data_IF_472047427345
#
_entry.id   IF_472047427345
#
_cell.length_a   1.000
_cell.length_b   1.000
_cell.length_c   1.000
_cell.angle_alpha   90.00
_cell.angle_beta   90.00
_cell.angle_gamma   90.00
#
_symmetry.space_group_name_H-M   'P 1'
#
loop_
_entity.id
_entity.type
_entity.pdbx_description
1 polymer ?
#
# COMPACT_ATOMS: atom_id res chain seq x y z
N UNK A 1 -35.76 -46.21 1.48
CA UNK A 1 -34.63 -45.82 0.61
C UNK A 1 -34.19 -44.27 0.70
N UNK A 2 -33.72 -43.58 1.09
CA UNK A 2 -33.37 -42.06 0.46
C UNK A 2 -32.66 -41.80 -1.15
N UNK A 3 -33.13 -41.37 -1.77
CA UNK A 3 -33.07 -40.71 -3.01
C UNK A 3 -32.42 -39.02 -2.70
N UNK A 4 -31.26 -39.25 -2.42
CA UNK A 4 -30.91 -37.82 -2.04
C UNK A 4 -30.35 -37.05 -3.32
N UNK A 5 -30.61 -36.30 -3.98
CA UNK A 5 -30.67 -35.41 -4.37
C UNK A 5 -29.60 -35.21 -5.35
N UNK A 6 -29.82 -35.70 -6.84
CA UNK A 6 -29.14 -34.74 -8.00
C UNK A 6 -29.02 -33.44 -8.12
N UNK A 7 -28.66 -32.24 -7.16
CA UNK A 7 -28.71 -30.88 -7.96
C UNK A 7 -27.49 -30.87 -7.29
N UNK A 8 -26.43 -31.37 -8.31
CA UNK A 8 -25.24 -30.60 -8.08
C UNK A 8 -24.29 -30.47 -10.01
N UNK A 9 -25.07 -29.67 -10.09
CA UNK A 9 -24.65 -28.84 -11.69
C UNK A 9 -25.31 -27.80 -11.64
N UNK A 10 -23.96 -26.95 -11.41
CA UNK A 10 -23.76 -25.62 -11.94
C UNK A 10 -23.32 -24.66 -11.19
N UNK A 11 -22.12 -25.15 -10.76
CA UNK A 11 -21.11 -23.79 -10.58
C UNK A 11 -20.42 -22.55 -11.89
N UNK A 12 -22.04 -22.20 -12.24
CA UNK A 12 -22.20 -20.97 -12.78
C UNK A 12 -20.61 -20.09 -12.84
N UNK A 13 -19.65 -20.19 -13.24
CA UNK A 13 -18.63 -19.76 -13.26
C UNK A 13 -19.33 -18.36 -14.32
N UNK A 14 -19.37 -17.26 -13.20
CA UNK A 14 -19.85 -15.66 -13.63
C UNK A 14 -18.46 -15.03 -14.61
N UNK A 15 -18.29 -15.60 -15.93
CA UNK A 15 -16.87 -15.06 -16.56
C UNK A 15 -17.84 -13.44 -17.00
N UNK A 16 -18.11 -12.35 -16.18
CA UNK A 16 -18.38 -11.02 -16.06
C UNK A 16 -17.21 -10.57 -17.35
N UNK A 17 -17.82 -10.40 -18.52
CA UNK A 17 -17.19 -9.67 -19.70
C UNK A 17 -16.10 -8.50 -19.05
N UNK A 18 -15.08 -8.55 -19.48
CA UNK A 18 -13.48 -7.21 -19.08
C UNK A 18 -14.36 -5.78 -19.14
N UNK A 19 -15.67 -5.71 -20.29
CA UNK A 19 -16.41 -4.64 -20.41
C UNK A 19 -17.70 -4.45 -19.78
N UNK A 20 -17.85 -5.12 -18.82
CA UNK A 20 -19.00 -4.98 -18.26
C UNK A 20 -18.40 -4.59 -16.52
N UNK A 21 -18.26 -3.44 -16.75
CA UNK A 21 -18.12 -3.20 -15.75
C UNK A 21 -19.02 -2.04 -14.85
N UNK A 22 -19.82 -2.66 -13.80
CA UNK A 22 -20.73 -1.65 -13.76
C UNK A 22 -20.87 -0.36 -12.56
N UNK A 23 -21.54 0.55 -13.64
CA UNK A 23 -20.94 2.03 -12.85
C UNK A 23 -20.86 2.40 -11.57
N UNK A 24 -21.75 1.67 -10.31
CA UNK A 24 -21.76 1.34 -8.90
C UNK A 24 -20.15 1.01 -8.98
N UNK A 25 -19.38 0.25 -9.50
CA UNK A 25 -18.32 -0.12 -8.70
C UNK A 25 -17.17 1.29 -9.44
N UNK A 26 -17.63 2.41 -9.56
CA UNK A 26 -16.98 3.44 -9.79
C UNK A 26 -15.76 4.09 -9.11
N UNK A 27 -16.67 4.55 -7.65
CA UNK A 27 -15.91 4.55 -5.95
C UNK A 27 -14.55 3.94 -6.00
N UNK A 28 -14.71 2.14 -6.06
CA UNK A 28 -13.92 1.52 -5.47
C UNK A 28 -12.79 1.89 -6.99
N UNK A 29 -13.10 1.57 -8.02
CA UNK A 29 -11.94 2.05 -8.99
C UNK A 29 -11.24 2.90 -8.66
N UNK A 30 -11.49 4.31 -8.49
CA UNK A 30 -11.37 5.20 -7.81
C UNK A 30 -10.69 5.71 -6.78
N UNK A 31 -10.98 5.44 -5.99
CA UNK A 31 -10.25 4.29 -4.77
C UNK A 31 -8.98 3.74 -4.39
N UNK A 32 -8.87 2.81 -5.78
CA UNK A 32 -7.75 2.05 -6.09
C UNK A 32 -6.83 2.29 -5.94
N UNK A 33 -7.00 3.78 -7.09
CA UNK A 33 -6.06 4.36 -8.25
C UNK A 33 -5.64 5.64 -7.30
N UNK A 34 -6.61 5.78 -5.93
CA UNK A 34 -5.70 6.64 -4.98
C UNK A 34 -5.13 6.29 -4.40
N UNK A 35 -5.30 4.94 -4.02
CA UNK A 35 -4.26 4.22 -3.17
C UNK A 35 -2.92 4.09 -3.79
N UNK A 36 -2.50 3.90 -5.34
CA UNK A 36 -1.14 3.64 -5.44
C UNK A 36 -0.85 5.12 -5.99
N UNK A 37 -1.54 6.02 -6.55
CA UNK A 37 -0.85 6.97 -6.59
C UNK A 37 0.03 7.96 -5.70
N UNK A 38 -1.03 7.88 -4.30
CA UNK A 38 -0.41 8.31 -3.06
C UNK A 38 0.44 7.74 -2.28
N UNK A 39 0.45 6.02 -2.66
CA UNK A 39 1.79 4.98 -2.04
C UNK A 39 3.15 5.83 -3.44
N UNK A 40 2.61 5.85 -4.49
CA UNK A 40 3.94 6.28 -5.44
C UNK A 40 4.21 7.74 -4.88
N UNK A 41 3.38 8.58 -4.80
CA UNK A 41 4.06 9.95 -4.76
C UNK A 41 4.61 10.49 -2.87
N UNK A 42 4.49 9.70 -2.31
CA UNK A 42 5.00 9.48 -0.87
C UNK A 42 6.33 8.58 -0.87
N UNK A 43 6.66 8.05 -1.82
CA UNK A 43 7.73 7.23 -1.81
C UNK A 43 8.72 8.41 -2.78
N UNK A 44 8.41 9.45 -4.03
CA UNK A 44 8.96 9.42 -4.61
C UNK A 44 9.32 11.20 -3.69
N UNK A 45 7.89 12.03 -2.74
CA UNK A 45 8.23 12.81 -1.38
C UNK A 45 9.51 12.72 -0.90
N UNK A 46 9.63 11.15 -0.13
CA UNK A 46 10.56 11.11 0.68
C UNK A 46 12.28 10.62 -0.31
N UNK A 47 12.15 10.20 -1.01
CA UNK A 47 12.96 10.45 -1.96
C UNK A 47 14.10 11.37 -2.14
N UNK A 48 12.63 12.66 -2.55
CA UNK A 48 13.35 14.22 -2.36
C UNK A 48 13.82 14.59 -1.62
N UNK A 49 13.19 14.47 -0.19
CA UNK A 49 13.32 14.39 1.14
C UNK A 49 15.04 13.98 1.73
N UNK A 50 15.10 12.87 1.42
CA UNK A 50 16.50 12.11 1.35
C UNK A 50 17.42 12.76 0.80
N UNK A 51 17.21 13.57 -0.32
CA UNK A 51 18.20 14.00 -1.26
C UNK A 51 18.58 15.49 -0.76
N UNK A 52 17.61 16.39 0.18
CA UNK A 52 17.94 17.35 0.93
C UNK A 52 18.13 17.37 1.97
N UNK A 53 17.93 15.71 2.60
CA UNK A 53 19.39 15.35 3.59
C UNK A 53 20.33 14.97 3.81
N UNK A 54 20.59 14.70 2.13
CA UNK A 54 22.44 14.11 1.87
C UNK A 54 22.95 15.66 1.60
N UNK A 55 22.26 15.98 1.05
CA UNK A 55 23.23 17.74 0.21
C UNK A 55 23.10 18.47 1.98
N UNK A 56 22.78 18.43 2.72
CA UNK A 56 22.52 19.35 4.21
C UNK A 56 24.12 18.72 5.03
N UNK A 57 24.41 17.08 4.67
CA UNK A 57 25.24 16.66 5.42
C UNK A 57 26.78 16.99 4.68
N UNK A 58 26.67 17.45 3.45
CA UNK A 58 27.68 17.25 2.34
C UNK A 58 27.96 15.97 1.67
N UNK A 59 26.78 15.51 1.63
CA UNK A 59 27.36 14.50 0.78
C UNK A 59 26.43 14.20 -0.88
N UNK A 60 26.92 15.21 -1.55
CA UNK A 60 26.66 15.31 -2.89
C UNK A 60 26.79 14.26 -4.46
N UNK A 61 26.89 13.39 -3.44
CA UNK A 61 26.72 11.92 -4.32
C UNK A 61 25.26 11.63 -5.34
N UNK A 62 25.50 12.01 -6.14
CA UNK A 62 24.04 11.32 -7.16
C UNK A 62 23.89 10.56 -7.00
N UNK A 63 23.29 9.46 -6.67
CA UNK A 63 22.93 7.98 -6.21
C UNK A 63 21.90 7.54 -7.27
N UNK A 64 22.89 7.91 -8.95
CA UNK A 64 22.02 7.28 -10.01
C UNK A 64 21.60 5.62 -9.96
N UNK A 65 20.19 5.27 -9.04
CA UNK A 65 19.83 4.30 -9.43
C UNK A 65 19.19 4.11 -10.86
N UNK A 66 19.57 2.75 -11.35
CA UNK A 66 19.18 2.37 -12.51
C UNK A 66 17.53 2.20 -12.46
N UNK A 67 17.12 2.01 -10.95
CA UNK A 67 15.57 1.36 -10.64
C UNK A 67 15.24 2.28 -9.54
N UNK A 68 14.15 2.84 -9.55
CA UNK A 68 13.46 3.67 -8.50
C UNK A 68 13.31 3.01 -7.43
N UNK A 69 13.80 3.71 -5.93
CA UNK A 69 14.13 3.08 -4.92
C UNK A 69 12.94 2.74 -4.83
N UNK A 70 12.44 1.80 -3.40
CA UNK A 70 11.76 1.17 -2.94
C UNK A 70 11.22 2.04 -2.20
N UNK A 71 9.50 1.88 -0.91
CA UNK A 71 9.59 2.60 0.29
C UNK A 71 10.75 1.64 1.45
N UNK A 72 10.79 0.60 1.37
CA UNK A 72 11.91 -0.12 2.05
C UNK A 72 13.08 0.31 2.16
N UNK A 73 13.65 0.67 1.03
CA UNK A 73 14.66 1.21 0.75
C UNK A 73 15.29 2.72 1.42
N UNK A 74 13.74 3.27 1.10
CA UNK A 74 14.27 4.87 1.32
C UNK A 74 14.26 5.17 3.04
N UNK A 75 13.07 4.31 3.89
CA UNK A 75 13.19 4.13 4.83
C UNK A 75 14.40 3.76 5.52
N UNK A 76 15.02 2.81 5.41
CA UNK A 76 16.42 2.23 5.56
C UNK A 76 17.89 3.02 5.55
N UNK A 77 17.40 3.80 4.54
CA UNK A 77 18.24 5.22 4.56
C UNK A 77 17.86 6.40 5.38
N UNK A 78 16.68 6.36 5.09
CA UNK A 78 15.94 7.84 6.16
C UNK A 78 16.73 7.70 8.07
N UNK A 79 16.60 6.11 8.13
CA UNK A 79 16.85 5.78 9.71
C UNK A 79 18.66 5.81 9.34
N UNK A 80 19.14 5.40 8.46
CA UNK A 80 20.79 5.64 8.52
C UNK A 80 21.10 7.08 8.87
N UNK A 81 20.46 8.00 7.80
CA UNK A 81 20.53 9.13 7.48
C UNK A 81 20.22 10.09 9.14
N UNK A 82 19.65 9.74 10.10
CA UNK A 82 19.33 10.05 11.01
C UNK A 82 19.73 9.86 11.72
N UNK A 83 20.18 8.41 12.33
CA UNK A 83 21.11 8.04 13.24
C UNK A 83 22.47 8.72 13.08
N UNK A 84 22.88 8.89 12.22
CA UNK A 84 24.31 9.49 11.99
C UNK A 84 24.46 10.84 12.24
N UNK A 85 23.49 11.64 11.89
CA UNK A 85 23.08 12.95 12.31
C UNK A 85 22.91 13.31 13.83
N UNK A 86 22.35 12.84 14.43
CA UNK A 86 22.45 12.57 15.89
C UNK A 86 22.15 11.20 16.08
N UNK A 87 23.11 10.71 16.86
CA UNK A 87 22.92 9.34 17.60
C UNK A 87 22.09 9.51 18.68
N UNK A 88 21.68 10.63 19.65
CA UNK A 88 21.07 11.04 20.59
C UNK A 88 20.05 10.98 20.60
N UNK A 89 19.14 11.45 19.07
CA UNK A 89 18.01 12.00 18.67
C UNK A 89 17.03 10.52 19.26
N UNK A 90 16.83 9.86 20.03
CA UNK A 90 15.93 8.50 20.27
C UNK A 90 14.88 8.38 19.91
N UNK A 91 13.92 9.98 20.15
CA UNK A 91 12.94 10.15 19.66
C UNK A 91 12.31 10.10 18.00
N UNK A 92 13.13 10.87 17.13
CA UNK A 92 13.08 10.80 15.86
C UNK A 92 13.38 9.15 15.64
N UNK A 93 14.27 8.32 15.83
CA UNK A 93 14.55 6.73 15.52
C UNK A 93 13.06 6.33 16.33
N UNK A 94 12.09 6.62 17.61
CA UNK A 94 11.20 5.90 17.70
C UNK A 94 10.19 6.03 17.03
N UNK A 95 10.68 7.48 16.11
CA UNK A 95 9.10 7.65 15.81
C UNK A 95 9.24 7.13 13.88
N UNK A 96 10.65 7.04 13.52
CA UNK A 96 10.78 6.24 12.24
C UNK A 96 10.25 4.98 12.19
N UNK A 97 10.41 4.03 13.53
CA UNK A 97 10.28 2.81 13.88
C UNK A 97 8.96 2.36 14.04
N UNK A 98 7.53 3.88 14.61
CA UNK A 98 6.63 3.51 14.09
C UNK A 98 5.90 3.87 12.92
N UNK A 99 6.36 4.78 12.21
CA UNK A 99 6.16 5.24 10.46
C UNK A 99 6.25 4.11 9.96
N UNK A 100 7.50 3.76 10.14
CA UNK A 100 7.85 1.92 9.21
C UNK A 100 6.65 1.00 9.33
N UNK A 101 6.01 0.78 10.78
CA UNK A 101 5.33 -0.06 11.22
C UNK A 101 3.92 0.18 10.37
N UNK A 102 3.74 0.93 10.43
CA UNK A 102 2.14 1.74 9.97
C UNK A 102 2.48 2.01 7.80
N UNK A 103 3.69 2.05 7.72
CA UNK A 103 3.52 1.74 6.40
C UNK A 103 3.92 0.31 5.90
N UNK A 104 4.42 -0.58 6.46
CA UNK A 104 4.48 -2.03 6.42
C UNK A 104 2.98 -2.49 6.36
N UNK A 105 1.73 -2.35 7.32
CA UNK A 105 0.85 -2.41 7.38
C UNK A 105 -0.05 -2.33 5.94
N UNK A 106 0.25 -1.03 5.55
CA UNK A 106 -0.16 0.08 4.35
C UNK A 106 0.14 -0.96 3.03
N UNK A 107 1.37 -1.35 3.08
CA UNK A 107 1.82 -2.01 2.22
C UNK A 107 1.12 -3.32 1.81
N UNK A 108 0.78 -4.06 2.88
CA UNK A 108 0.59 -5.54 2.64
C UNK A 108 -1.11 -4.98 1.94
N UNK A 109 -1.46 -4.41 2.88
CA UNK A 109 -2.94 -3.72 2.12
C UNK A 109 -2.69 -3.24 0.86
N UNK A 110 -2.18 -2.92 0.09
CA UNK A 110 -1.82 -2.37 -1.03
C UNK A 110 -1.65 -3.54 -1.98
N UNK A 111 -1.04 -4.54 -1.53
CA UNK A 111 -0.65 -5.27 -1.74
C UNK A 111 -1.57 -6.73 -2.36
N UNK A 112 -2.28 -6.60 -1.36
CA UNK A 112 -3.79 -7.44 -1.05
C UNK A 112 -5.00 -7.26 -2.72
N UNK A 113 -4.70 -5.44 -2.24
CA UNK A 113 -5.51 -5.05 -3.55
C UNK A 113 -5.13 -5.50 -5.02
N UNK A 114 -3.90 -5.02 -4.98
CA UNK A 114 -2.99 -4.82 -6.40
C UNK A 114 -2.48 -6.37 -7.10
N UNK A 115 -2.54 -7.50 -6.24
CA UNK A 115 -2.10 -8.48 -6.22
C UNK A 115 -2.70 -9.49 -5.90
N UNK A 116 -3.68 -9.32 -5.09
CA UNK A 116 -4.83 -10.34 -4.38
C UNK A 116 -6.27 -10.19 -4.91
N UNK A 117 -6.32 -9.35 -5.96
CA UNK A 117 -8.01 -8.77 -6.48
C UNK A 117 -8.28 -10.38 -6.94
N UNK A 118 -9.68 -10.78 -6.63
CA UNK A 118 -9.96 -11.68 -7.82
C UNK A 118 -11.60 -10.95 -8.69
N UNK A 119 -11.97 -10.93 -7.65
CA UNK A 119 -13.78 -10.33 -8.22
C UNK A 119 -14.34 -9.02 -7.80
N UNK A 120 -15.36 -8.10 -8.56
CA UNK A 120 -15.93 -7.79 -7.52
C UNK A 120 -16.78 -8.18 -6.87
N UNK A 121 -17.23 -7.56 -5.82
CA UNK A 121 -18.43 -8.20 -4.80
C UNK A 121 -19.27 -6.80 -4.27
N UNK A 122 -20.73 -7.31 -3.99
CA UNK A 122 -21.03 -6.40 -3.09
C UNK A 122 -19.83 -5.28 -2.19
N UNK A 123 -20.70 -3.93 -2.84
CA UNK A 123 -19.87 -2.57 -1.32
C UNK A 123 -18.22 -3.05 -1.43
N UNK A 124 -17.48 -3.64 -2.23
CA UNK A 124 -16.02 -4.01 -2.38
C UNK A 124 -15.88 -5.12 -3.37
N UNK A 125 -14.60 -5.65 -2.85
CA UNK A 125 -14.09 -6.85 -3.73
C UNK A 125 -13.36 -7.99 -3.08
N UNK A 126 -13.42 -8.76 -3.16
CA UNK A 126 -12.83 -10.31 -3.15
C UNK A 126 -10.89 -10.34 -3.40
N UNK A 127 -10.26 -10.39 -2.52
CA UNK A 127 -9.09 -10.42 -2.57
C UNK A 127 -8.61 -11.93 -1.86
N UNK A 128 -7.38 -12.13 -2.15
CA UNK A 128 -6.85 -13.38 -1.76
C UNK A 128 -5.60 -12.80 -1.10
N UNK A 129 -5.00 -13.07 0.16
CA UNK A 129 -3.98 -12.91 0.59
C UNK A 129 -2.90 -13.65 0.23
N UNK A 130 -1.51 -13.70 1.03
CA UNK A 130 -0.40 -14.46 0.44
C UNK A 130 -0.62 -15.52 0.79
N UNK A 131 -1.22 -15.86 1.81
CA UNK A 131 -1.62 -16.96 2.31
C UNK A 131 -2.87 -17.87 1.66
N UNK A 132 -3.50 -17.44 0.95
CA UNK A 132 -4.55 -17.71 -0.06
C UNK A 132 -5.64 -18.10 0.30
N UNK A 133 -6.26 -17.05 2.01
CA UNK A 133 -7.50 -16.71 2.42
C UNK A 133 -7.87 -15.92 1.52
N UNK A 134 -9.35 -16.02 1.72
CA UNK A 134 -10.35 -15.21 1.11
C UNK A 134 -10.57 -13.89 1.97
N UNK A 135 -10.59 -12.36 1.24
CA UNK A 135 -10.86 -11.19 2.32
C UNK A 135 -11.38 -10.41 1.64
N UNK A 136 -12.19 -10.02 2.40
CA UNK A 136 -13.35 -9.02 1.39
C UNK A 136 -12.90 -7.69 1.77
N UNK A 137 -12.92 -6.81 0.80
CA UNK A 137 -12.06 -5.04 1.12
C UNK A 137 -13.65 -4.57 0.63
N UNK A 138 -13.58 -3.87 1.72
CA UNK A 138 -15.15 -2.98 1.43
C UNK A 138 -14.56 -1.25 0.87
N UNK A 139 -14.99 -1.20 0.35
CA UNK A 139 -14.84 0.75 0.07
C UNK A 139 -14.65 1.82 1.23
N UNK A 140 -15.51 1.15 2.52
CA UNK A 140 -15.16 1.98 3.73
C UNK A 140 -13.37 1.87 4.07
N UNK A 141 -13.01 0.49 4.25
CA UNK A 141 -11.95 0.10 3.94
C UNK A 141 -10.91 0.69 3.11
N UNK A 142 -11.38 0.66 2.18
CA UNK A 142 -10.04 1.23 1.37
C UNK A 142 -9.77 3.01 1.75
N UNK A 143 -11.33 3.55 2.26
CA UNK A 143 -11.05 4.49 2.23
C UNK A 143 -10.09 5.27 3.58
N UNK A 144 -10.58 4.37 4.68
CA UNK A 144 -9.67 4.24 5.69
C UNK A 144 -8.27 3.89 5.95
N UNK A 145 -7.75 3.16 4.65
CA UNK A 145 -6.38 2.82 4.38
C UNK A 145 -5.62 3.70 3.95
N UNK A 146 -6.19 4.70 2.81
CA UNK A 146 -6.02 6.09 1.87
C UNK A 146 -5.71 6.92 3.12
N UNK A 147 -7.06 6.76 4.14
CA UNK A 147 -6.52 8.38 5.36
C UNK A 147 -5.55 7.79 6.06
N UNK A 148 -5.12 6.28 6.17
CA UNK A 148 -4.10 6.03 7.22
C UNK A 148 -2.54 6.73 6.54
N UNK A 149 -2.92 6.30 5.14
CA UNK A 149 -1.38 6.68 4.51
C UNK A 149 -1.16 8.11 4.54
N UNK A 150 -2.25 9.36 4.59
CA UNK A 150 -1.98 10.51 4.16
C UNK A 150 -1.58 10.83 5.94
N UNK A 151 -2.02 10.35 6.92
CA UNK A 151 -1.68 10.77 8.24
C UNK A 151 -0.19 10.43 8.41
N UNK A 152 0.34 9.22 7.56
CA UNK A 152 1.75 8.32 7.94
C UNK A 152 2.50 9.37 6.99
N UNK A 153 2.39 9.63 5.62
CA UNK A 153 2.89 10.57 4.48
C UNK A 153 3.43 11.99 5.47
N UNK A 154 2.26 12.85 6.41
CA UNK A 154 2.79 13.76 6.92
C UNK A 154 3.53 13.67 8.05
N UNK A 155 3.50 12.91 8.77
CA UNK A 155 4.39 12.08 10.05
C UNK A 155 5.65 12.26 9.22
N UNK A 156 5.73 10.93 8.46
CA UNK A 156 7.04 10.99 7.96
C UNK A 156 7.66 11.80 7.24
N UNK A 157 7.28 12.66 6.24
CA UNK A 157 7.83 14.28 5.99
C UNK A 157 8.57 15.12 6.91
N UNK A 158 7.81 15.50 8.14
CA UNK A 158 8.19 16.05 9.18
C UNK A 158 9.46 15.98 9.80
N UNK A 159 10.07 14.47 9.39
CA UNK A 159 11.24 14.22 10.13
C UNK A 159 12.53 14.41 9.76
#
# INVERSE_FOLDING_TARGET
MRGVSAELAQDDKVTKPVAAYAPEDAALLCGIGRLVCAWTMLEHSLEARLAELRETMGDVRTVGARTRPTMTKLMTELRTTVAMRDRRNAAALTEIAEVERDLQRIDRFRSLIIGGFQQPAPDGFLCRDLRNNAQHVSLEHLDEEIAALEQVAQRLLNI
#
